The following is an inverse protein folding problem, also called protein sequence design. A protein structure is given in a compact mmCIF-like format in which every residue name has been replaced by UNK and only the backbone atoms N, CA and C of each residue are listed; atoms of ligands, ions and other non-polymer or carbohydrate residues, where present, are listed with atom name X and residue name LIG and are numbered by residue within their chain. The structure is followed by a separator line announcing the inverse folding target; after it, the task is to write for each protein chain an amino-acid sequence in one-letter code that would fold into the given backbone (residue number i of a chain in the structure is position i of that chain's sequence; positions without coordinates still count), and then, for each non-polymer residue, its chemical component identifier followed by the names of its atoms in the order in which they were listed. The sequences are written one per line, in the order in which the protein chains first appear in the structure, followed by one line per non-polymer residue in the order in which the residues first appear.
data_IF_855573887200
#
_entry.id   IF_855573887200
#
_cell.length_a   1.000
_cell.length_b   1.000
_cell.length_c   1.000
_cell.angle_alpha   90.00
_cell.angle_beta   90.00
_cell.angle_gamma   90.00
#
_symmetry.space_group_name_H-M   'P 1'
#
loop_
_entity.id
_entity.type
_entity.pdbx_description
1 polymer ?
#
# COMPACT_ATOMS: atom_id res chain seq x y z
N UNK A 1 -55.53 -29.15 -58.40
CA UNK A 1 -55.02 -29.27 -57.23
C UNK A 1 -53.66 -28.32 -56.67
N UNK A 2 -54.57 -27.32 -56.80
CA UNK A 2 -53.32 -25.62 -56.46
C UNK A 2 -53.61 -24.43 -55.51
N UNK A 3 -54.67 -24.31 -55.64
CA UNK A 3 -55.11 -22.92 -55.02
C UNK A 3 -55.24 -22.91 -53.43
N UNK A 4 -55.85 -23.87 -52.97
CA UNK A 4 -55.83 -23.62 -51.33
C UNK A 4 -54.34 -24.14 -50.62
N UNK A 5 -53.39 -24.43 -50.57
CA UNK A 5 -52.37 -24.24 -50.08
C UNK A 5 -51.40 -22.67 -50.46
N UNK A 6 -51.97 -22.28 -51.32
CA UNK A 6 -51.48 -20.75 -51.32
C UNK A 6 -51.29 -19.65 -50.22
N UNK A 7 -52.94 -20.02 -49.95
CA UNK A 7 -53.57 -18.37 -49.03
C UNK A 7 -52.89 -19.05 -47.51
N UNK A 8 -52.75 -20.35 -47.33
CA UNK A 8 -52.46 -20.81 -45.99
C UNK A 8 -51.08 -20.74 -46.18
N UNK A 9 -49.90 -20.60 -46.68
CA UNK A 9 -48.61 -20.49 -46.12
C UNK A 9 -48.50 -18.91 -46.45
N UNK A 10 -49.37 -18.41 -47.51
CA UNK A 10 -49.04 -17.01 -47.10
C UNK A 10 -49.52 -16.26 -45.97
N UNK A 11 -51.07 -16.47 -45.45
CA UNK A 11 -50.94 -16.37 -43.95
C UNK A 11 -50.31 -16.54 -42.54
N UNK A 12 -49.31 -17.78 -42.86
CA UNK A 12 -48.65 -17.87 -42.18
C UNK A 12 -47.16 -17.36 -41.79
N UNK A 13 -46.78 -16.92 -43.10
CA UNK A 13 -45.24 -16.16 -43.34
C UNK A 13 -45.81 -14.72 -42.42
N UNK A 14 -46.94 -14.11 -43.42
CA UNK A 14 -47.25 -12.73 -42.27
C UNK A 14 -47.27 -12.86 -41.29
N UNK A 15 -47.98 -13.96 -40.61
CA UNK A 15 -47.95 -13.79 -38.76
C UNK A 15 -46.77 -13.93 -39.05
N UNK A 16 -45.74 -15.11 -38.91
CA UNK A 16 -44.22 -14.58 -38.87
C UNK A 16 -43.24 -13.85 -38.98
N UNK A 17 -43.92 -12.96 -40.52
CA UNK A 17 -43.00 -11.75 -40.19
C UNK A 17 -43.38 -10.52 -39.06
N UNK A 18 -44.75 -10.66 -38.86
CA UNK A 18 -45.36 -9.29 -37.64
C UNK A 18 -44.81 -10.31 -36.58
N UNK A 19 -44.26 -11.43 -36.17
CA UNK A 19 -43.86 -11.67 -34.65
C UNK A 19 -42.36 -11.23 -34.74
N UNK A 20 -41.91 -11.22 -35.74
CA UNK A 20 -40.15 -11.35 -35.87
C UNK A 20 -40.00 -9.33 -35.36
N UNK A 21 -41.22 -8.81 -36.68
CA UNK A 21 -40.97 -7.08 -36.06
C UNK A 21 -41.22 -6.57 -35.06
N UNK A 22 -42.46 -7.55 -34.09
CA UNK A 22 -43.02 -7.05 -32.95
C UNK A 22 -41.70 -7.65 -32.11
N UNK A 23 -40.99 -8.72 -31.59
CA UNK A 23 -39.42 -8.93 -31.14
C UNK A 23 -38.22 -7.89 -31.41
N UNK A 24 -38.27 -7.74 -32.54
CA UNK A 24 -37.46 -6.61 -33.22
C UNK A 24 -37.90 -4.94 -31.86
N UNK A 25 -38.91 -4.87 -32.01
CA UNK A 25 -39.74 -4.10 -31.16
C UNK A 25 -39.13 -4.07 -30.29
N UNK A 26 -39.07 -4.88 -29.52
CA UNK A 26 -39.07 -5.16 -28.34
C UNK A 26 -38.04 -4.68 -27.49
N UNK A 27 -37.07 -5.55 -28.44
CA UNK A 27 -35.67 -5.38 -28.28
C UNK A 27 -35.13 -3.99 -28.33
N UNK A 28 -35.31 -2.53 -29.11
CA UNK A 28 -35.01 -1.38 -29.54
C UNK A 28 -36.14 -0.34 -28.50
N UNK A 29 -36.39 -0.89 -27.62
CA UNK A 29 -36.69 0.10 -26.07
C UNK A 29 -35.70 -0.45 -25.13
N UNK A 30 -34.57 -0.98 -24.81
CA UNK A 30 -33.71 -0.40 -23.96
C UNK A 30 -33.55 1.23 -24.06
N UNK A 31 -34.40 2.16 -23.13
CA UNK A 31 -34.32 3.49 -23.04
C UNK A 31 -32.69 3.71 -22.41
N UNK A 32 -32.11 4.40 -22.92
CA UNK A 32 -30.99 5.36 -22.82
C UNK A 32 -31.09 5.55 -21.14
N UNK A 33 -30.71 4.89 -20.06
CA UNK A 33 -30.72 5.49 -19.05
C UNK A 33 -30.55 7.03 -18.88
N UNK A 34 -31.75 7.62 -18.65
CA UNK A 34 -31.96 8.94 -18.58
C UNK A 34 -30.85 9.12 -17.54
N UNK A 35 -29.24 9.57 -17.77
CA UNK A 35 -28.28 10.06 -17.13
C UNK A 35 -29.22 11.52 -16.64
N UNK A 36 -29.43 10.98 -15.21
CA UNK A 36 -30.10 12.17 -13.79
C UNK A 36 -28.35 12.52 -13.76
N UNK A 37 -27.62 13.67 -14.24
CA UNK A 37 -26.98 14.44 -14.01
C UNK A 37 -26.65 13.86 -11.95
N UNK A 38 -26.36 12.99 -11.88
CA UNK A 38 -25.65 12.81 -10.35
C UNK A 38 -24.07 13.38 -10.76
N UNK A 39 -24.31 14.72 -9.55
CA UNK A 39 -23.01 15.81 -9.97
C UNK A 39 -21.71 14.08 -9.62
N UNK A 40 -21.47 13.48 -10.37
CA UNK A 40 -20.01 12.84 -10.53
C UNK A 40 -18.94 13.91 -9.76
N UNK A 41 -18.87 13.93 -8.30
CA UNK A 41 -17.59 14.39 -8.31
C UNK A 41 -16.49 14.76 -9.17
N UNK A 42 -16.21 16.01 -9.65
CA UNK A 42 -14.96 16.10 -10.64
C UNK A 42 -13.83 14.92 -9.49
N UNK A 43 -12.89 14.11 -10.90
CA UNK A 43 -12.22 12.98 -9.87
C UNK A 43 -11.32 14.19 -9.11
N UNK A 44 -11.61 14.04 -7.74
CA UNK A 44 -10.47 15.42 -6.80
C UNK A 44 -9.65 14.84 -7.28
N UNK A 45 -8.81 15.49 -7.97
CA UNK A 45 -7.15 15.85 -8.48
C UNK A 45 -6.44 15.81 -6.78
N UNK A 46 -6.10 14.25 -6.43
CA UNK A 46 -5.46 14.20 -5.29
C UNK A 46 -4.16 15.06 -5.02
N UNK A 47 -4.02 16.14 -4.88
CA UNK A 47 -3.03 17.64 -4.48
C UNK A 47 -2.28 16.94 -4.01
N UNK A 48 -1.04 16.17 -4.45
CA UNK A 48 0.10 15.51 -3.76
C UNK A 48 0.34 16.80 -2.95
N UNK A 49 0.43 16.45 -1.27
CA UNK A 49 0.46 17.67 -0.70
C UNK A 49 2.28 17.25 -0.48
N UNK A 50 3.01 18.08 -0.38
CA UNK A 50 4.84 18.31 -0.30
C UNK A 50 4.20 18.69 1.74
N UNK A 51 6.04 18.12 1.87
CA UNK A 51 5.96 18.71 3.49
C UNK A 51 7.14 18.53 3.81
N UNK A 52 7.62 18.93 5.25
CA UNK A 52 9.06 18.44 5.24
C UNK A 52 9.43 18.02 6.88
N UNK A 53 9.51 16.81 6.67
CA UNK A 53 9.21 16.14 8.48
C UNK A 53 10.52 15.35 8.26
N UNK A 54 11.40 15.05 10.00
CA UNK A 54 12.10 14.28 9.97
C UNK A 54 11.84 13.30 11.12
N UNK A 55 12.17 12.07 10.83
CA UNK A 55 12.19 11.32 12.19
C UNK A 55 13.01 10.03 11.84
N UNK A 56 13.33 9.37 13.05
CA UNK A 56 14.42 9.12 13.85
C UNK A 56 14.18 7.15 13.70
N UNK A 57 14.91 6.74 13.31
CA UNK A 57 14.85 4.98 13.16
C UNK A 57 15.94 4.32 13.37
N UNK A 58 15.91 3.21 14.35
CA UNK A 58 17.04 2.36 14.78
C UNK A 58 16.71 0.26 14.26
N UNK A 59 17.14 -0.38 13.33
CA UNK A 59 17.12 -1.73 13.72
C UNK A 59 18.26 -2.27 14.27
N UNK A 60 17.64 -3.04 15.20
CA UNK A 60 18.46 -4.10 16.38
C UNK A 60 18.38 -5.35 15.36
N UNK A 61 19.48 -6.05 15.32
CA UNK A 61 19.22 -7.39 15.73
C UNK A 61 20.27 -8.43 16.34
N UNK A 62 19.69 -8.97 17.27
CA UNK A 62 20.50 -9.54 18.39
C UNK A 62 21.18 -8.42 19.39
N UNK A 63 20.46 -7.49 19.90
CA UNK A 63 21.34 -6.71 20.43
C UNK A 63 22.61 -5.57 19.69
N UNK A 64 22.23 -5.91 18.13
CA UNK A 64 23.33 -5.10 17.83
C UNK A 64 22.55 -4.02 16.53
N UNK A 65 23.06 -2.77 16.66
CA UNK A 65 22.75 -1.63 15.90
C UNK A 65 23.39 -2.00 14.23
N UNK A 66 22.30 -1.80 13.47
CA UNK A 66 22.53 -1.86 12.29
C UNK A 66 23.17 -0.67 11.46
N UNK A 67 23.93 -0.30 11.08
CA UNK A 67 24.24 0.91 10.52
C UNK A 67 23.77 0.81 8.69
N UNK A 68 23.53 2.39 8.22
CA UNK A 68 23.20 2.47 6.73
C UNK A 68 24.00 3.66 6.17
N UNK A 69 25.17 3.29 6.92
CA UNK A 69 26.37 4.19 6.19
C UNK A 69 27.05 4.22 4.71
N UNK A 70 26.42 2.94 4.16
CA UNK A 70 26.67 2.64 2.77
C UNK A 70 25.82 3.43 2.05
N UNK A 71 26.76 3.92 0.67
CA UNK A 71 25.70 4.63 -0.50
C UNK A 71 24.73 3.99 -0.50
N UNK A 72 24.68 2.88 -1.01
CA UNK A 72 23.40 1.77 -1.18
C UNK A 72 21.86 2.29 -0.73
N UNK A 73 21.86 3.22 0.49
CA UNK A 73 20.77 3.24 1.11
C UNK A 73 20.20 4.52 1.09
N UNK A 74 21.12 5.58 0.36
CA UNK A 74 20.95 7.19 0.73
C UNK A 74 20.24 7.11 -0.34
N UNK A 75 19.47 8.79 -0.32
CA UNK A 75 18.60 9.18 -1.07
C UNK A 75 17.88 8.64 -2.60
N UNK A 76 17.61 7.27 -2.00
CA UNK A 76 16.71 5.97 -2.96
C UNK A 76 15.54 7.13 -3.33
N UNK A 77 14.53 7.35 -3.24
CA UNK A 77 13.15 8.02 -3.06
C UNK A 77 13.15 9.43 -3.26
N UNK A 78 12.28 10.22 -3.75
CA UNK A 78 12.64 11.65 -3.77
C UNK A 78 11.38 12.19 -2.72
N UNK A 79 10.70 10.89 -2.20
CA UNK A 79 9.46 11.49 -1.28
C UNK A 79 9.79 11.04 0.20
N UNK A 80 10.51 10.21 0.66
CA UNK A 80 11.09 9.65 2.02
C UNK A 80 12.19 8.99 1.81
N UNK A 81 13.34 9.31 2.65
CA UNK A 81 14.66 9.16 2.19
C UNK A 81 15.91 9.28 3.94
N UNK A 82 16.83 8.78 3.22
CA UNK A 82 17.67 9.29 4.41
C UNK A 82 19.15 9.37 3.96
N UNK A 83 20.11 10.39 4.39
CA UNK A 83 20.92 10.81 3.61
C UNK A 83 22.47 10.34 4.71
N UNK A 84 23.67 10.14 3.68
CA UNK A 84 24.96 9.92 4.32
C UNK A 84 25.46 10.57 5.67
N UNK A 85 24.87 12.07 5.32
CA UNK A 85 25.25 13.01 6.59
C UNK A 85 24.81 12.51 8.19
N UNK A 86 23.46 12.02 8.38
CA UNK A 86 22.71 11.33 9.16
C UNK A 86 22.20 10.00 8.47
N UNK A 87 21.91 9.13 8.63
CA UNK A 87 21.44 7.70 8.14
C UNK A 87 20.54 6.87 8.70
N UNK A 88 20.56 7.58 10.58
CA UNK A 88 19.44 7.54 11.08
C UNK A 88 17.96 8.48 11.12
N UNK A 89 18.42 9.58 10.53
CA UNK A 89 17.29 10.42 10.05
C UNK A 89 16.58 10.03 8.41
N UNK A 90 15.37 9.65 8.73
CA UNK A 90 14.42 9.98 7.78
C UNK A 90 13.76 11.12 7.35
N UNK A 91 14.37 11.98 6.19
CA UNK A 91 13.21 12.77 5.76
C UNK A 91 12.14 12.28 4.94
N UNK A 92 11.02 13.30 5.35
CA UNK A 92 9.93 12.90 4.62
C UNK A 92 9.38 14.33 4.19
N UNK A 93 9.14 14.09 2.81
CA UNK A 93 9.08 15.31 1.35
C UNK A 93 7.27 15.24 1.02
N UNK A 94 6.77 13.94 1.12
CA UNK A 94 5.31 14.08 0.73
C UNK A 94 4.79 13.28 1.71
N UNK A 95 3.91 14.04 2.23
CA UNK A 95 3.09 14.04 2.71
C UNK A 95 2.10 12.56 2.84
N UNK A 96 1.52 11.71 3.67
CA UNK A 96 0.88 10.72 3.53
C UNK A 96 1.82 9.36 3.40
N UNK A 97 2.92 9.35 3.51
CA UNK A 97 3.98 8.35 3.33
C UNK A 97 4.27 7.55 5.06
N UNK A 98 4.41 5.71 4.80
CA UNK A 98 4.12 5.60 6.04
C UNK A 98 5.83 4.88 6.02
N UNK A 99 5.89 4.29 7.32
CA UNK A 99 6.97 3.38 7.58
C UNK A 99 7.45 2.34 6.46
N UNK A 100 6.26 1.44 6.03
CA UNK A 100 6.72 0.46 4.79
C UNK A 100 6.68 1.32 4.26
N UNK A 101 6.57 2.64 2.93
CA UNK A 101 6.90 3.04 2.35
C UNK A 101 8.46 2.97 2.17
N UNK A 102 8.89 3.80 3.32
CA UNK A 102 10.53 3.70 3.59
C UNK A 102 11.03 3.03 3.52
N UNK A 103 10.77 1.62 3.94
CA UNK A 103 11.55 0.44 4.05
C UNK A 103 11.11 -0.30 2.93
N UNK A 104 10.63 0.17 2.27
CA UNK A 104 10.80 -0.34 0.51
C UNK A 104 11.27 0.15 -0.45
N UNK A 105 11.74 1.45 -0.48
CA UNK A 105 12.43 1.90 -0.73
C UNK A 105 14.02 1.31 -0.34
N UNK A 106 14.45 0.80 0.77
CA UNK A 106 16.41 0.69 0.91
C UNK A 106 16.18 -0.77 0.60
N UNK A 107 17.23 -1.15 -0.33
CA UNK A 107 17.83 -2.87 -0.71
C UNK A 107 17.90 -4.01 0.48
N UNK A 108 16.79 -3.83 1.26
CA UNK A 108 16.45 -4.77 2.44
C UNK A 108 14.78 -5.15 2.17
N UNK A 109 14.30 -6.07 2.97
CA UNK A 109 13.07 -6.53 2.76
C UNK A 109 12.49 -6.48 4.80
N UNK A 110 11.50 -5.87 5.29
CA UNK A 110 10.31 -6.07 6.05
C UNK A 110 8.90 -6.32 6.25
N UNK A 111 8.88 -6.72 7.02
CA UNK A 111 7.59 -7.17 7.54
C UNK A 111 7.08 -7.77 8.84
N UNK A 112 5.82 -8.13 8.99
CA UNK A 112 5.55 -8.23 10.46
C UNK A 112 6.32 -9.70 10.78
N UNK A 113 7.40 -10.49 10.27
CA UNK A 113 7.38 -11.47 10.98
C UNK A 113 8.54 -11.67 10.70
N UNK A 114 9.47 -10.97 9.91
CA UNK A 114 10.92 -11.63 8.85
C UNK A 114 11.70 -9.18 8.84
N UNK A 115 13.09 -9.53 8.69
CA UNK A 115 14.11 -8.78 7.97
C UNK A 115 14.98 -9.76 7.33
N UNK A 116 15.13 -9.35 6.16
CA UNK A 116 15.88 -9.47 5.05
C UNK A 116 16.91 -8.54 4.76
N UNK A 117 18.37 -8.18 5.46
CA UNK A 117 19.06 -6.95 5.29
C UNK A 117 19.76 -7.08 3.66
N UNK A 118 20.09 -5.72 3.45
CA UNK A 118 20.90 -5.21 2.53
C UNK A 118 22.14 -6.70 1.64
N UNK A 119 22.66 -7.38 3.18
CA UNK A 119 23.65 -8.29 2.83
C UNK A 119 23.12 -9.83 2.24
N UNK A 120 21.01 -9.68 2.62
CA UNK A 120 20.59 -10.63 2.28
C UNK A 120 20.58 -11.70 3.48
N UNK A 121 20.80 -11.43 4.67
CA UNK A 121 20.63 -12.42 5.87
C UNK A 121 19.24 -11.94 6.26
N UNK A 122 18.75 -13.28 6.62
CA UNK A 122 17.67 -13.39 7.03
C UNK A 122 17.04 -13.72 8.68
N UNK A 123 16.65 -13.04 9.26
CA UNK A 123 15.95 -12.90 10.59
C UNK A 123 14.38 -12.78 10.27
N UNK A 124 13.87 -13.84 10.76
CA UNK A 124 12.85 -14.15 11.08
C UNK A 124 11.96 -14.81 12.36
N UNK A 125 11.13 -14.50 12.79
CA UNK A 125 10.54 -14.78 14.33
C UNK A 125 10.39 -16.46 14.16
N UNK A 126 10.92 -16.68 15.57
CA UNK A 126 10.99 -18.42 15.57
C UNK A 126 10.32 -18.38 17.13
N UNK A 127 10.57 -19.53 17.41
CA UNK A 127 10.22 -19.79 19.05
C UNK A 127 11.08 -19.19 19.69
N UNK A 128 12.13 -18.86 19.86
CA UNK A 128 13.23 -18.69 20.77
C UNK A 128 13.43 -16.66 20.62
N UNK A 129 13.46 -16.36 19.00
CA UNK A 129 13.96 -14.85 18.90
C UNK A 129 12.57 -14.48 18.44
N UNK A 130 12.36 -12.73 18.80
CA UNK A 130 10.55 -12.43 18.23
C UNK A 130 11.55 -10.48 17.61
N UNK A 131 10.37 -10.33 16.93
CA UNK A 131 10.55 -9.01 16.09
C UNK A 131 9.65 -8.37 16.71
N UNK A 132 10.08 -6.95 16.93
CA UNK A 132 9.04 -6.27 17.73
C UNK A 132 9.24 -4.85 17.54
N UNK A 133 8.11 -4.41 17.74
CA UNK A 133 8.33 -2.90 16.77
C UNK A 133 7.81 -1.92 17.89
N UNK A 134 8.62 -0.50 17.83
CA UNK A 134 7.85 0.79 18.62
C UNK A 134 7.97 2.10 17.72
N UNK A 135 6.94 2.97 18.13
CA UNK A 135 6.81 4.30 17.89
C UNK A 135 6.52 5.04 18.83
N UNK A 136 7.73 5.65 19.13
CA UNK A 136 7.69 6.80 20.51
C UNK A 136 7.37 6.00 21.66
N UNK A 137 8.47 5.19 21.75
CA UNK A 137 8.19 4.20 22.85
C UNK A 137 7.50 3.16 23.28
N UNK A 138 6.04 3.39 22.81
CA UNK A 138 5.61 2.20 22.51
C UNK A 138 5.07 1.00 21.97
N UNK A 139 4.91 0.08 22.30
CA UNK A 139 5.13 -1.21 21.04
C UNK A 139 4.04 -1.17 20.55
N UNK A 140 3.97 -1.09 19.05
CA UNK A 140 3.33 -1.27 18.07
C UNK A 140 3.41 -1.73 17.02
N UNK A 141 2.76 -2.80 16.96
CA UNK A 141 3.05 -4.50 16.01
C UNK A 141 2.06 -3.68 14.89
N UNK A 142 1.55 -2.87 14.61
CA UNK A 142 1.65 -2.01 12.85
C UNK A 142 2.32 -1.07 12.87
N UNK A 143 3.53 -0.63 13.25
CA UNK A 143 4.29 -0.14 12.63
C UNK A 143 4.56 0.80 11.16
N UNK A 144 4.93 -0.70 10.53
CA UNK A 144 4.50 -0.22 9.08
C UNK A 144 3.33 0.34 8.28
N UNK A 145 2.59 0.25 8.88
CA UNK A 145 1.62 1.11 8.98
C UNK A 145 1.07 2.41 8.98
N UNK A 146 2.05 2.82 9.87
CA UNK A 146 1.79 4.00 10.69
C UNK A 146 2.01 5.27 9.33
N UNK A 147 1.52 6.13 9.32
CA UNK A 147 2.44 7.17 8.91
C UNK A 147 3.60 7.83 9.60
N UNK A 148 4.12 8.49 8.94
CA UNK A 148 5.84 8.91 9.68
C UNK A 148 4.86 10.38 9.77
N UNK A 149 4.96 10.47 11.11
CA UNK A 149 5.43 12.23 11.33
C UNK A 149 6.51 12.86 12.05
N UNK A 150 6.12 14.37 12.35
CA UNK A 150 7.75 14.41 12.55
C UNK A 150 7.77 14.26 13.72
N UNK A 151 9.28 14.10 14.05
CA UNK A 151 9.99 13.39 14.93
C UNK A 151 9.89 12.33 16.04
N UNK A 152 9.20 11.56 14.42
CA UNK A 152 8.50 10.24 15.21
C UNK A 152 9.85 9.40 15.46
N UNK A 153 9.68 8.17 16.29
CA UNK A 153 11.14 7.94 17.00
C UNK A 153 10.69 5.92 16.62
N UNK A 154 11.15 5.38 15.48
CA UNK A 154 10.43 4.09 15.03
C UNK A 154 11.91 2.93 15.73
N UNK A 155 11.37 2.05 16.44
CA UNK A 155 12.21 0.68 16.91
C UNK A 155 11.84 -0.74 15.90
N UNK A 156 12.65 -1.03 15.56
CA UNK A 156 12.69 -2.35 15.44
C UNK A 156 13.91 -2.97 15.91
N UNK A 157 13.23 -4.86 16.77
CA UNK A 157 14.23 -4.93 17.37
C UNK A 157 14.04 -6.57 17.11
N UNK A 158 14.69 -7.36 16.94
CA UNK A 158 14.83 -8.95 16.32
C UNK A 158 15.87 -9.20 17.13
N UNK A 159 15.35 -10.46 18.33
CA UNK A 159 15.94 -11.17 19.30
C UNK A 159 15.33 -11.42 20.52
N UNK A 160 15.90 -11.50 21.47
CA UNK A 160 15.94 -12.31 22.59
C UNK A 160 15.83 -10.98 23.87
N UNK A 161 16.04 -9.86 23.30
CA UNK A 161 16.01 -8.76 23.82
C UNK A 161 15.03 -8.70 25.55
N UNK A 162 15.45 -9.08 26.78
CA UNK A 162 14.60 -7.96 27.99
C UNK A 162 14.85 -6.82 27.93
N UNK A 163 13.72 -6.67 28.84
CA UNK A 163 13.38 -4.76 28.77
C UNK A 163 14.46 -3.76 29.36
N UNK A 164 15.43 -4.39 29.79
CA UNK A 164 16.79 -3.30 29.83
C UNK A 164 17.49 -3.13 29.04
N UNK A 165 17.45 -4.41 27.78
CA UNK A 165 18.18 -3.91 26.49
C UNK A 165 17.43 -3.53 25.93
N UNK A 166 15.82 -3.89 25.52
CA UNK A 166 15.42 -2.88 24.71
C UNK A 166 15.16 -1.22 25.77
N UNK A 167 14.65 -1.17 26.68
CA UNK A 167 14.67 0.55 26.87
C UNK A 167 16.30 1.00 26.56
N UNK A 168 17.48 0.16 26.42
CA UNK A 168 18.35 1.44 25.98
C UNK A 168 18.77 1.09 24.28
N UNK A 169 17.74 0.38 24.02
CA UNK A 169 17.47 0.43 22.50
C UNK A 169 16.95 1.69 21.72
N UNK A 170 15.72 1.78 23.19
CA UNK A 170 14.70 3.14 22.64
C UNK A 170 15.59 4.36 22.95
N UNK A 171 16.59 4.34 24.59
CA UNK A 171 17.10 5.61 24.73
C UNK A 171 17.89 6.07 23.73
N UNK A 172 18.81 4.79 22.63
CA UNK A 172 19.50 5.36 21.73
C UNK A 172 18.76 6.24 20.52
N UNK A 173 17.68 6.31 20.33
CA UNK A 173 17.34 7.16 19.39
C UNK A 173 16.76 8.77 19.84
N UNK A 174 16.86 8.90 21.42
CA UNK A 174 16.43 10.13 21.59
C UNK A 174 18.47 11.40 21.91
N UNK A 175 19.06 10.38 22.07
CA UNK A 175 19.87 11.14 21.76
C UNK A 175 20.13 12.30 20.37
N UNK A 176 21.17 13.64 20.66
CA UNK A 176 20.90 14.36 19.49
C UNK A 176 21.68 13.58 18.53
#
# INVERSE_FOLDING_TARGET
MKRTYGLIAAGFLIAIVLLLIKVFYINQTAEPAKISVSQTPAPTLKVEKSVDYKAKFAIYINGTKRIFTNSMYHNLSKDVYIEASDPSMVHVKKDGKTWMDFFMTLPMKLDKDCIITGTKETFCMTKNSTLKFYLNDVKNDKLLFEKIKDNDLALISYGTENETQLKSQLNSLKKP
#
